data_IF_928099773679
#
_entry.id   IF_928099773679
#
_cell.length_a   1.000
_cell.length_b   1.000
_cell.length_c   1.000
_cell.angle_alpha   90.00
_cell.angle_beta   90.00
_cell.angle_gamma   90.00
#
_symmetry.space_group_name_H-M   'P 1'
#
loop_
_entity.id
_entity.type
_entity.pdbx_description
1 polymer ?
#
# COMPACT_ATOMS: atom_id res chain seq x y z
N UNK A 1 27.23 -4.06 -20.72
CA UNK A 1 26.38 -3.88 -21.97
C UNK A 1 24.59 -4.11 -20.92
N UNK A 2 23.58 -2.76 -20.94
CA UNK A 2 22.56 -2.72 -20.09
C UNK A 2 21.49 -3.30 -21.03
N UNK A 3 21.39 -4.75 -20.27
CA UNK A 3 19.71 -5.02 -21.33
C UNK A 3 18.76 -4.33 -21.09
N UNK A 4 18.21 -3.19 -21.64
CA UNK A 4 17.41 -2.26 -21.79
C UNK A 4 16.50 -2.96 -22.79
N UNK A 5 14.99 -2.81 -22.21
CA UNK A 5 13.96 -3.77 -23.54
C UNK A 5 13.39 -2.75 -24.04
N UNK A 6 13.13 -2.29 -25.20
CA UNK A 6 12.69 -0.82 -25.83
C UNK A 6 11.09 -1.22 -26.18
N UNK A 7 9.88 -0.56 -26.29
CA UNK A 7 9.06 -0.63 -26.86
C UNK A 7 8.71 0.35 -27.45
N UNK A 8 7.93 0.17 -29.03
CA UNK A 8 7.25 1.44 -29.86
C UNK A 8 6.02 1.16 -29.93
N UNK A 9 5.53 2.83 -29.00
CA UNK A 9 4.36 3.07 -29.34
C UNK A 9 3.63 4.10 -30.21
N UNK A 10 2.45 3.84 -31.13
CA UNK A 10 1.92 4.33 -31.81
C UNK A 10 1.09 5.36 -31.13
N UNK A 11 1.15 6.72 -31.42
CA UNK A 11 0.30 7.47 -30.74
C UNK A 11 -0.62 7.91 -31.57
N UNK A 12 -2.59 8.06 -31.65
CA UNK A 12 -3.64 8.41 -32.21
C UNK A 12 -2.96 9.82 -32.56
N UNK A 13 -3.07 9.51 -33.97
CA UNK A 13 -2.98 10.63 -35.32
C UNK A 13 -4.84 11.12 -35.36
N UNK A 14 -5.42 12.81 -35.49
CA UNK A 14 -6.64 13.10 -35.26
C UNK A 14 -7.02 12.67 -36.89
N UNK A 15 -5.82 12.72 -37.60
CA UNK A 15 -6.60 12.62 -39.35
C UNK A 15 -5.68 11.66 -39.91
N UNK A 16 -5.86 9.87 -39.60
CA UNK A 16 -5.03 8.73 -40.45
C UNK A 16 -4.92 8.75 -41.71
N UNK A 17 -4.72 9.28 -42.81
CA UNK A 17 -4.57 9.16 -43.99
C UNK A 17 -4.90 7.82 -44.74
N UNK A 18 -6.11 7.53 -45.98
CA UNK A 18 -6.05 5.69 -46.06
C UNK A 18 -4.74 5.38 -46.86
N UNK A 19 -3.62 6.32 -46.76
CA UNK A 19 -2.34 5.67 -47.85
C UNK A 19 -1.54 5.33 -46.46
N UNK A 20 -1.31 6.07 -45.32
CA UNK A 20 -1.05 5.78 -44.17
C UNK A 20 -1.08 4.24 -43.74
N UNK A 21 -2.63 3.83 -43.74
CA UNK A 21 -3.02 2.36 -43.25
C UNK A 21 -2.50 1.66 -44.07
N UNK A 22 -2.43 1.95 -45.93
CA UNK A 22 -2.20 1.05 -46.73
C UNK A 22 -1.15 0.20 -46.32
N UNK A 23 0.07 1.70 -45.80
CA UNK A 23 1.84 0.84 -46.18
C UNK A 23 1.55 0.08 -44.77
N UNK A 24 1.30 0.94 -43.33
CA UNK A 24 1.27 0.12 -42.03
C UNK A 24 0.74 -1.36 -42.15
N UNK A 25 -0.20 -1.82 -42.78
CA UNK A 25 -0.96 -3.09 -43.33
C UNK A 25 0.39 -3.45 -44.15
N UNK A 26 0.87 -3.12 -45.18
CA UNK A 26 2.13 -3.89 -45.65
C UNK A 26 3.39 -4.12 -44.97
N UNK A 27 3.66 -3.15 -44.17
CA UNK A 27 4.78 -3.30 -42.75
C UNK A 27 4.98 -4.40 -42.16
N UNK A 28 3.35 -4.42 -41.37
CA UNK A 28 2.96 -5.24 -40.18
C UNK A 28 2.85 -6.78 -41.34
N UNK A 29 2.80 -7.13 -42.08
CA UNK A 29 1.80 -8.03 -43.03
C UNK A 29 0.53 -8.19 -42.89
N UNK A 30 -0.62 -7.30 -42.15
CA UNK A 30 -1.89 -7.46 -41.30
C UNK A 30 -3.09 -6.88 -42.56
N UNK A 31 -3.91 -6.94 -42.29
CA UNK A 31 -5.14 -6.69 -43.00
C UNK A 31 -4.76 -4.85 -43.25
N UNK A 32 -6.00 -4.54 -43.97
CA UNK A 32 -6.07 -2.96 -43.72
C UNK A 32 -6.64 -2.70 -42.86
N UNK A 33 -7.95 -3.02 -42.27
CA UNK A 33 -8.85 -3.47 -41.59
C UNK A 33 -8.68 -3.14 -40.13
N UNK A 34 -7.73 -4.51 -39.67
CA UNK A 34 -6.95 -4.87 -38.53
C UNK A 34 -5.85 -3.23 -38.18
N UNK A 35 -5.69 -3.01 -39.04
CA UNK A 35 -4.66 -1.44 -39.42
C UNK A 35 -5.22 -0.28 -38.91
N UNK A 36 -6.63 -0.14 -39.81
CA UNK A 36 -7.42 0.66 -39.01
C UNK A 36 -7.92 0.83 -37.70
N UNK A 37 -8.34 -0.55 -37.02
CA UNK A 37 -8.85 -1.04 -35.72
C UNK A 37 -7.49 0.00 -34.22
N UNK A 38 -6.05 -0.54 -35.34
CA UNK A 38 -4.83 -0.69 -34.39
C UNK A 38 -4.34 1.07 -33.87
N UNK A 39 -4.70 1.87 -35.59
CA UNK A 39 -4.74 3.67 -35.69
C UNK A 39 -6.08 4.25 -34.51
N UNK A 40 -7.12 3.39 -34.30
CA UNK A 40 -8.16 3.61 -33.70
C UNK A 40 -8.08 3.75 -31.78
N UNK A 41 -7.23 3.03 -31.54
CA UNK A 41 -6.74 2.68 -30.12
C UNK A 41 -5.46 3.66 -29.82
N UNK A 42 -5.74 4.08 -28.38
CA UNK A 42 -5.19 5.65 -28.11
C UNK A 42 -3.81 5.37 -27.78
N UNK A 43 -3.31 4.00 -27.65
CA UNK A 43 -2.16 3.62 -27.44
C UNK A 43 -1.87 2.01 -27.90
N UNK A 44 -0.91 1.72 -29.06
CA UNK A 44 -0.71 0.06 -29.34
C UNK A 44 0.43 -0.08 -29.61
N UNK A 45 1.17 -1.02 -28.57
CA UNK A 45 2.21 -1.64 -28.63
C UNK A 45 2.18 -2.79 -29.62
N UNK A 46 3.46 -2.28 -30.53
CA UNK A 46 4.07 -3.19 -31.63
C UNK A 46 4.74 -4.29 -31.35
N UNK A 47 5.27 -4.36 -30.65
CA UNK A 47 6.25 -5.68 -29.25
C UNK A 47 6.76 -5.40 -28.43
N UNK A 48 6.67 -6.02 -27.32
CA UNK A 48 7.33 -5.42 -26.41
C UNK A 48 8.58 -5.99 -26.11
N UNK A 49 9.77 -5.91 -25.46
CA UNK A 49 11.04 -6.58 -25.38
C UNK A 49 11.97 -6.87 -26.47
N UNK A 50 12.22 -5.30 -26.96
CA UNK A 50 13.40 -4.97 -28.55
C UNK A 50 14.43 -4.56 -27.82
N UNK A 51 15.13 -5.00 -29.22
CA UNK A 51 16.64 -4.72 -29.10
C UNK A 51 17.06 -3.23 -29.45
N UNK A 52 17.88 -2.62 -28.89
CA UNK A 52 17.91 -1.08 -29.17
C UNK A 52 18.15 -0.48 -30.62
N UNK A 53 18.67 -1.51 -31.67
CA UNK A 53 19.42 -0.94 -33.01
C UNK A 53 17.67 -1.85 -33.69
N UNK A 54 17.05 -2.30 -32.83
CA UNK A 54 15.95 -2.99 -33.87
C UNK A 54 14.39 -1.65 -33.72
N UNK A 55 14.26 -1.85 -32.44
CA UNK A 55 13.65 -0.24 -31.81
C UNK A 55 13.71 0.99 -32.84
N UNK A 56 14.85 1.36 -33.43
CA UNK A 56 15.10 2.17 -34.15
C UNK A 56 14.82 2.16 -35.31
N UNK A 57 15.41 0.78 -35.52
CA UNK A 57 14.86 0.64 -37.31
C UNK A 57 13.34 0.85 -37.55
N UNK A 58 12.29 0.14 -36.23
CA UNK A 58 10.86 0.09 -36.60
C UNK A 58 10.37 1.51 -36.26
N UNK A 59 10.93 2.41 -35.19
CA UNK A 59 10.76 4.17 -35.27
C UNK A 59 10.61 4.15 -36.65
N UNK A 60 11.88 4.66 -37.25
CA UNK A 60 12.37 4.99 -38.16
C UNK A 60 11.48 4.56 -39.45
N UNK A 61 10.80 3.18 -39.63
CA UNK A 61 9.53 2.47 -40.69
C UNK A 61 8.57 3.26 -40.53
N UNK A 62 7.95 3.68 -39.36
CA UNK A 62 7.13 3.54 -39.00
C UNK A 62 6.82 4.94 -39.45
N UNK A 63 7.62 6.09 -38.79
CA UNK A 63 7.84 7.67 -39.14
C UNK A 63 7.79 7.84 -40.47
N UNK A 64 8.13 6.78 -41.33
CA UNK A 64 8.78 6.81 -43.01
C UNK A 64 6.84 6.94 -43.12
N UNK A 65 6.14 6.28 -42.48
CA UNK A 65 4.65 6.27 -43.21
C UNK A 65 3.76 7.47 -42.36
N UNK A 66 4.54 8.58 -42.13
CA UNK A 66 3.61 9.46 -41.42
C UNK A 66 3.23 9.25 -40.57
N UNK A 67 3.22 8.28 -39.46
CA UNK A 67 3.12 8.07 -38.35
C UNK A 67 3.20 8.56 -37.18
N UNK A 68 3.11 9.42 -36.22
CA UNK A 68 3.27 9.75 -34.89
C UNK A 68 3.76 8.70 -34.00
N UNK A 69 5.10 7.94 -33.73
CA UNK A 69 5.44 6.83 -33.04
C UNK A 69 6.52 7.53 -31.59
N UNK A 70 6.27 6.81 -30.99
CA UNK A 70 7.89 7.17 -29.62
C UNK A 70 7.95 5.91 -29.12
N UNK A 71 9.53 5.86 -28.92
CA UNK A 71 9.87 4.96 -27.91
C UNK A 71 10.34 5.12 -26.70
N UNK A 72 9.68 4.01 -25.90
CA UNK A 72 9.63 4.07 -24.67
C UNK A 72 10.72 2.76 -23.67
N UNK A 73 11.61 3.69 -23.35
CA UNK A 73 12.37 2.52 -22.46
C UNK A 73 11.87 2.18 -21.44
N UNK A 74 11.40 0.44 -21.33
CA UNK A 74 11.03 -0.88 -20.25
C UNK A 74 12.14 -1.24 -19.38
N UNK A 75 12.67 -0.42 -18.61
CA UNK A 75 13.34 -0.48 -17.36
C UNK A 75 12.13 -2.13 -16.85
N UNK A 76 12.54 -2.97 -16.78
CA UNK A 76 11.57 -4.18 -15.97
C UNK A 76 10.98 -3.99 -14.63
N UNK A 77 10.40 -2.69 -14.41
CA UNK A 77 9.55 -2.70 -13.17
C UNK A 77 8.59 -3.73 -13.04
N UNK A 78 8.79 -4.66 -12.69
CA UNK A 78 8.02 -5.77 -11.79
C UNK A 78 7.22 -4.83 -10.76
N UNK A 79 5.93 -4.48 -10.41
CA UNK A 79 5.21 -3.98 -9.44
C UNK A 79 4.75 -2.19 -9.65
N UNK A 80 3.91 -1.92 -10.31
CA UNK A 80 3.09 -1.01 -9.93
C UNK A 80 1.83 -1.05 -9.13
N UNK A 81 2.34 -0.60 -7.76
CA UNK A 81 1.14 -0.04 -7.11
C UNK A 81 0.41 1.11 -7.70
N UNK A 82 -0.53 1.30 -6.90
CA UNK A 82 -1.13 2.45 -6.99
C UNK A 82 -0.88 3.65 -6.79
N UNK A 83 -1.41 4.67 -7.25
CA UNK A 83 -1.00 6.42 -7.42
C UNK A 83 -0.81 6.75 -5.67
N UNK A 84 0.34 7.92 -5.94
CA UNK A 84 0.99 8.91 -5.09
C UNK A 84 -0.16 10.25 -4.78
N UNK A 85 -0.85 10.22 -3.12
CA UNK A 85 -1.87 11.60 -2.84
C UNK A 85 -0.62 12.53 -2.74
N UNK A 86 -0.74 13.58 -3.40
CA UNK A 86 -0.57 14.76 -2.87
C UNK A 86 0.06 15.14 -1.34
N UNK A 87 0.89 15.35 -0.84
CA UNK A 87 0.99 16.38 0.40
C UNK A 87 0.94 17.50 0.16
N UNK A 88 0.44 18.24 1.06
CA UNK A 88 0.65 19.55 0.75
C UNK A 88 1.76 19.95 1.99
N UNK A 89 2.15 20.65 1.64
CA UNK A 89 3.19 21.91 2.12
C UNK A 89 2.66 22.89 3.06
N UNK A 90 3.01 22.69 4.22
CA UNK A 90 2.57 23.89 5.47
C UNK A 90 4.13 23.94 6.22
N UNK A 91 5.08 24.94 5.93
CA UNK A 91 6.28 25.71 6.48
C UNK A 91 5.20 25.89 8.20
N UNK A 92 5.94 25.77 9.36
CA UNK A 92 5.90 26.69 10.40
C UNK A 92 7.42 25.77 10.85
N UNK A 93 8.38 26.63 10.93
CA UNK A 93 9.32 26.12 12.06
C UNK A 93 9.25 26.73 13.16
N UNK A 94 9.52 25.78 14.36
CA UNK A 94 9.84 26.14 16.00
C UNK A 94 10.43 25.16 16.18
N UNK A 95 11.34 26.09 17.21
CA UNK A 95 12.43 25.42 17.89
C UNK A 95 12.37 23.91 18.83
N UNK A 96 13.62 23.20 19.17
CA UNK A 96 13.67 21.84 20.37
C UNK A 96 14.12 22.64 21.57
N UNK A 97 13.60 21.71 22.56
CA UNK A 97 14.14 21.95 24.06
C UNK A 97 13.41 20.60 24.93
N UNK A 98 14.81 19.65 25.25
CA UNK A 98 14.82 19.10 26.60
C UNK A 98 13.78 17.79 27.32
N UNK A 99 14.21 16.64 26.90
CA UNK A 99 14.29 15.50 27.75
C UNK A 99 13.91 15.82 29.52
N UNK A 100 13.28 15.28 30.21
CA UNK A 100 12.98 15.01 31.47
C UNK A 100 11.73 13.71 31.57
N UNK A 101 12.61 12.30 32.41
CA UNK A 101 12.26 11.51 32.79
C UNK A 101 11.02 11.39 33.95
N UNK A 102 10.34 10.36 33.79
CA UNK A 102 10.06 9.55 34.50
C UNK A 102 7.94 10.38 34.43
N UNK A 103 6.87 8.66 35.12
CA UNK A 103 5.57 8.45 34.43
C UNK A 103 5.14 9.10 35.64
N UNK A 104 3.67 9.46 35.22
CA UNK A 104 2.43 8.78 36.11
C UNK A 104 1.30 8.14 35.58
N UNK A 105 0.11 7.59 36.10
CA UNK A 105 -0.44 6.98 36.07
C UNK A 105 -1.83 7.76 36.08
N UNK A 106 -2.24 7.16 34.39
CA UNK A 106 -3.92 7.75 34.20
C UNK A 106 -5.34 8.07 35.06
N UNK A 107 -6.51 8.53 34.66
CA UNK A 107 -7.34 8.31 33.48
C UNK A 107 -7.96 9.31 32.93
N UNK A 108 -8.46 8.59 31.68
CA UNK A 108 -9.63 9.27 30.84
C UNK A 108 -10.87 10.52 31.23
N UNK A 109 -10.96 11.52 30.22
CA UNK A 109 -11.68 12.27 30.26
C UNK A 109 -12.30 12.53 28.96
N UNK A 110 -13.19 12.18 27.99
CA UNK A 110 -13.90 12.36 26.66
C UNK A 110 -14.14 14.21 27.18
N UNK A 111 -13.60 15.07 26.45
CA UNK A 111 -14.80 16.28 26.40
C UNK A 111 -14.88 16.81 24.61
N UNK A 112 -15.96 16.66 24.61
CA UNK A 112 -16.97 17.87 23.38
C UNK A 112 -17.39 18.85 24.11
N UNK A 113 -17.22 19.83 23.25
CA UNK A 113 -17.59 21.37 23.22
C UNK A 113 -19.13 21.37 23.30
N UNK A 114 -19.60 21.67 25.04
CA UNK A 114 -20.93 22.22 24.36
C UNK A 114 -20.99 23.63 24.21
N UNK A 115 -21.69 24.47 23.72
CA UNK A 115 -22.12 25.90 23.25
C UNK A 115 -22.95 26.21 24.69
N UNK A 116 -23.09 27.01 25.67
CA UNK A 116 -23.90 27.52 26.36
C UNK A 116 -24.52 28.56 25.69
N UNK A 117 -25.75 29.20 26.45
CA UNK A 117 -26.43 30.06 26.79
C UNK A 117 -27.02 30.33 27.41
N UNK A 118 -26.80 31.04 28.99
CA UNK A 118 -27.64 31.05 30.01
C UNK A 118 -28.69 32.10 29.73
N UNK A 119 -29.89 31.86 30.39
CA UNK A 119 -30.44 32.98 31.43
C UNK A 119 -31.91 32.81 31.80
N UNK A 120 -32.41 32.38 32.80
CA UNK A 120 -33.59 32.14 33.31
C UNK A 120 -33.88 33.53 34.12
N UNK A 121 -34.32 33.89 35.22
CA UNK A 121 -35.52 33.08 36.03
C UNK A 121 -36.52 33.57 36.19
N UNK A 122 -37.77 32.65 36.68
CA UNK A 122 -38.51 32.79 38.07
C UNK A 122 -40.26 32.46 37.60
N UNK A 123 -40.59 31.14 38.93
CA UNK A 123 -41.96 31.11 39.06
C UNK A 123 -42.76 32.19 39.57
N UNK A 124 -44.77 31.92 39.58
CA UNK A 124 -45.32 32.10 40.81
C UNK A 124 -45.95 31.95 40.55
N UNK A 125 -47.13 30.79 40.67
CA UNK A 125 -48.18 30.67 40.46
C UNK A 125 -48.91 31.26 41.99
N UNK A 126 -50.27 31.29 41.85
CA UNK A 126 -52.35 31.31 40.66
C UNK A 126 -52.77 32.57 41.17
N UNK A 127 -53.96 32.25 40.34
CA UNK A 127 -55.18 33.23 40.97
C UNK A 127 -56.09 33.25 39.76
N UNK A 128 -57.44 32.39 40.20
CA UNK A 128 -58.62 32.95 39.02
C UNK A 128 -59.34 34.11 37.86
N UNK A 129 -59.73 33.58 37.33
CA UNK A 129 -61.18 34.12 36.06
C UNK A 129 -61.69 34.93 35.91
N UNK A 130 -61.24 35.47 34.89
CA UNK A 130 -61.96 36.64 33.94
C UNK A 130 -62.32 35.93 32.55
N UNK A 131 -63.60 36.02 32.67
CA UNK A 131 -63.94 35.97 31.06
C UNK A 131 -63.89 36.74 29.96
N UNK A 132 -63.35 36.19 28.87
CA UNK A 132 -63.66 36.90 27.23
C UNK A 132 -63.28 35.88 26.24
N UNK A 133 -64.63 35.31 25.49
CA UNK A 133 -65.19 34.77 24.09
C UNK A 133 -64.19 35.57 23.19
N UNK A 134 -63.18 34.91 22.33
CA UNK A 134 -62.68 35.08 21.11
C UNK A 134 -62.10 33.44 20.69
N UNK A 135 -62.62 32.96 19.68
CA UNK A 135 -62.54 31.23 19.17
C UNK A 135 -61.25 31.31 18.03
N UNK A 136 -61.51 29.71 17.79
CA UNK A 136 -60.26 29.61 16.42
C UNK A 136 -58.70 29.61 17.42
N UNK A 137 -58.47 28.27 17.55
CA UNK A 137 -58.63 26.96 16.62
C UNK A 137 -57.89 25.91 17.37
N UNK A 138 -58.82 24.82 17.90
CA UNK A 138 -57.41 23.50 18.30
C UNK A 138 -57.47 22.48 17.57
N UNK A 139 -56.97 22.82 16.34
CA UNK A 139 -56.83 21.92 14.95
C UNK A 139 -55.44 20.91 14.94
N UNK A 140 -54.54 21.87 15.68
CA UNK A 140 -53.08 21.40 15.49
C UNK A 140 -51.94 20.87 16.50
N UNK A 141 -52.77 19.88 16.98
CA UNK A 141 -51.71 19.43 18.51
C UNK A 141 -51.97 17.37 17.95
N UNK A 142 -52.95 17.04 17.44
CA UNK A 142 -52.80 15.61 17.14
C UNK A 142 -52.41 15.38 16.00
N UNK A 143 -51.44 15.74 15.47
CA UNK A 143 -50.62 14.97 13.98
C UNK A 143 -49.50 14.44 14.15
N UNK A 144 -48.94 13.44 14.44
CA UNK A 144 -48.09 12.52 14.46
C UNK A 144 -47.39 12.44 13.07
N UNK A 145 -46.16 12.69 13.52
CA UNK A 145 -45.13 13.27 11.91
C UNK A 145 -45.30 11.46 11.60
N UNK A 146 -45.18 10.56 12.13
CA UNK A 146 -44.88 9.28 11.60
C UNK A 146 -46.41 8.43 10.81
N UNK A 147 -47.65 9.49 11.49
CA UNK A 147 -49.07 8.93 10.33
C UNK A 147 -48.87 9.48 9.02
N UNK A 148 -48.00 9.94 8.17
CA UNK A 148 -47.69 10.66 6.82
C UNK A 148 -47.52 9.63 5.88
N UNK A 149 -48.10 9.60 4.81
CA UNK A 149 -47.57 8.29 3.77
C UNK A 149 -46.70 8.90 3.17
N UNK A 150 -45.32 8.12 3.00
CA UNK A 150 -43.98 8.47 2.34
C UNK A 150 -44.17 8.55 0.55
N UNK A 151 -45.51 8.34 0.33
CA UNK A 151 -45.42 8.14 -0.92
C UNK A 151 -46.65 9.12 -1.40
N UNK A 152 -47.83 9.88 -0.98
CA UNK A 152 -48.58 10.72 -1.01
C UNK A 152 -48.73 11.88 0.13
N UNK A 153 -48.09 11.92 0.96
CA UNK A 153 -48.08 12.93 1.68
C UNK A 153 -49.73 13.28 2.50
N UNK A 154 -50.60 11.99 2.45
CA UNK A 154 -51.84 12.27 3.10
C UNK A 154 -52.03 11.98 4.61
N UNK A 155 -52.73 12.09 5.80
CA UNK A 155 -52.47 11.98 7.39
C UNK A 155 -53.20 10.46 6.82
N UNK A 156 -52.39 9.43 7.46
CA UNK A 156 -52.73 8.00 7.55
C UNK A 156 -53.53 7.61 9.11
N UNK A 157 -54.61 7.07 9.46
CA UNK A 157 -55.44 6.44 10.35
C UNK A 157 -54.05 6.20 11.71
N UNK A 158 -53.33 5.06 11.14
CA UNK A 158 -51.60 4.91 12.30
C UNK A 158 -50.38 4.78 11.06
N UNK A 159 -49.22 4.71 11.49
CA UNK A 159 -48.20 4.11 11.23
C UNK A 159 -48.07 3.11 10.77
N UNK A 160 -48.93 2.17 11.01
CA UNK A 160 -49.47 0.51 10.25
C UNK A 160 -50.11 0.28 9.61
N UNK A 161 -51.69 1.15 9.01
CA UNK A 161 -52.71 1.52 8.54
C UNK A 161 -51.82 1.63 6.78
N UNK A 162 -53.19 0.70 6.13
CA UNK A 162 -52.99 1.10 4.58
C UNK A 162 -53.57 3.01 4.49
N UNK A 163 -52.74 2.98 3.27
CA UNK A 163 -53.17 4.89 2.97
C UNK A 163 -54.15 4.17 1.94
N UNK A 164 -55.50 4.74 2.15
CA UNK A 164 -56.79 4.62 1.47
C UNK A 164 -56.65 5.80 0.06
N UNK A 165 -56.18 6.79 -0.17
CA UNK A 165 -55.36 7.49 -1.13
C UNK A 165 -54.99 7.12 -2.43
N UNK A 166 -53.91 6.27 -1.92
CA UNK A 166 -53.14 5.53 -2.98
C UNK A 166 -52.19 3.81 -2.89
N UNK A 167 -53.56 3.56 -2.08
CA UNK A 167 -53.14 2.07 -1.67
C UNK A 167 -51.82 1.64 -1.12
N UNK A 168 -50.48 2.29 -0.49
CA UNK A 168 -49.90 2.23 -0.20
C UNK A 168 -49.84 1.29 1.05
N UNK A 169 -49.15 0.18 1.13
CA UNK A 169 -48.86 -0.92 2.83
C UNK A 169 -47.60 -0.13 3.16
N UNK A 170 -47.20 -0.17 4.22
CA UNK A 170 -46.01 0.25 4.94
C UNK A 170 -45.55 -1.29 5.31
N UNK A 171 -46.29 -2.38 5.83
CA UNK A 171 -45.39 -3.86 5.87
C UNK A 171 -44.62 -4.27 4.67
N UNK A 172 -45.60 -4.24 3.63
CA UNK A 172 -44.88 -4.77 2.41
C UNK A 172 -43.36 -3.41 2.46
N UNK A 173 -43.57 -2.35 2.50
CA UNK A 173 -42.22 -1.42 2.11
C UNK A 173 -41.42 -1.56 2.94
N UNK A 174 -41.62 -1.84 4.04
CA UNK A 174 -40.65 -2.12 5.37
C UNK A 174 -39.86 -3.55 5.16
N UNK A 175 -40.54 -4.61 4.91
CA UNK A 175 -39.98 -5.86 4.60
C UNK A 175 -39.12 -6.22 3.48
N UNK A 176 -39.64 -5.31 2.51
CA UNK A 176 -38.93 -4.79 0.75
C UNK A 176 -37.82 -4.34 1.01
N UNK A 177 -37.49 -3.00 1.78
CA UNK A 177 -36.49 -2.86 2.20
C UNK A 177 -35.47 -2.94 3.00
N UNK A 178 -36.14 -3.57 4.28
CA UNK A 178 -35.20 -4.61 5.21
C UNK A 178 -34.34 -5.50 3.84
N UNK A 179 -34.66 -6.41 3.25
CA UNK A 179 -34.70 -7.29 3.11
C UNK A 179 -33.57 -6.80 1.69
N UNK A 180 -33.65 -5.62 1.01
CA UNK A 180 -32.76 -5.18 0.09
C UNK A 180 -31.32 -4.31 0.67
N UNK A 181 -31.48 -4.42 2.20
CA UNK A 181 -30.68 -3.95 2.75
C UNK A 181 -29.87 -4.86 2.85
N UNK A 182 -30.10 -5.95 3.96
CA UNK A 182 -29.48 -6.95 4.27
C UNK A 182 -28.95 -7.63 3.02
N UNK A 183 -29.71 -8.05 1.95
CA UNK A 183 -28.93 -8.57 0.82
C UNK A 183 -28.02 -7.67 0.41
N UNK A 184 -27.56 -6.15 0.23
CA UNK A 184 -26.63 -5.89 -0.48
C UNK A 184 -25.59 -5.60 1.12
N UNK A 185 -25.75 -5.65 2.36
CA UNK A 185 -24.76 -5.45 3.40
C UNK A 185 -24.30 -7.06 3.45
N UNK A 186 -25.14 -8.17 3.38
CA UNK A 186 -24.65 -9.17 3.55
C UNK A 186 -23.66 -9.51 1.70
N UNK A 187 -24.05 -9.19 1.11
CA UNK A 187 -23.19 -9.20 -0.53
C UNK A 187 -21.84 -8.41 -0.14
N UNK A 188 -21.97 -7.11 0.12
CA UNK A 188 -20.87 -6.76 0.60
C UNK A 188 -19.61 -7.24 1.48
N UNK A 189 -20.30 -7.43 2.56
CA UNK A 189 -19.38 -8.44 3.66
C UNK A 189 -18.72 -9.42 3.03
N UNK A 190 -19.48 -10.38 2.27
CA UNK A 190 -19.17 -11.54 1.52
C UNK A 190 -17.67 -11.24 0.61
N UNK A 191 -17.74 -10.38 0.08
CA UNK A 191 -16.74 -9.67 -1.14
C UNK A 191 -15.34 -9.36 -0.35
N UNK A 192 -15.53 -8.37 1.03
CA UNK A 192 -14.69 -8.02 1.63
C UNK A 192 -13.79 -9.33 2.80
N UNK A 193 -14.42 -10.32 3.47
CA UNK A 193 -13.58 -11.48 3.61
C UNK A 193 -12.91 -12.20 2.79
N UNK A 194 -13.78 -12.49 1.55
CA UNK A 194 -12.63 -13.17 0.32
C UNK A 194 -11.77 -12.18 -0.33
N UNK A 195 -11.62 -10.72 -0.22
CA UNK A 195 -10.20 -10.04 -0.89
C UNK A 195 -9.38 -9.66 0.51
N UNK A 196 -9.77 -10.20 2.03
CA UNK A 196 -8.87 -10.07 2.95
C UNK A 196 -8.25 -11.42 3.42
N UNK A 197 -9.15 -12.32 2.66
CA UNK A 197 -8.23 -13.82 2.84
C UNK A 197 -7.36 -13.91 1.50
N UNK A 198 -7.51 -13.58 0.43
CA UNK A 198 -6.51 -13.56 -0.51
C UNK A 198 -5.49 -12.61 -0.23
N UNK A 199 -5.65 -11.27 0.68
CA UNK A 199 -4.02 -10.96 0.55
C UNK A 199 -3.20 -11.02 1.62
N UNK A 200 -4.08 -11.49 3.11
CA UNK A 200 -3.80 -12.11 4.06
C UNK A 200 -2.13 -12.44 4.11
N UNK A 201 -2.02 -13.50 3.45
CA UNK A 201 -0.92 -14.58 3.39
C UNK A 201 0.12 -13.81 2.49
N UNK A 202 0.10 -12.67 1.69
CA UNK A 202 1.16 -11.91 1.05
C UNK A 202 1.22 -10.71 2.50
N UNK A 203 0.63 -10.42 2.79
CA UNK A 203 1.10 -9.24 4.15
C UNK A 203 1.92 -10.17 5.08
N UNK A 204 1.56 -11.19 5.34
CA UNK A 204 2.60 -11.76 6.13
C UNK A 204 3.95 -12.63 6.47
N UNK A 205 4.14 -12.35 4.74
CA UNK A 205 5.31 -12.89 4.20
C UNK A 205 6.24 -11.71 3.74
N UNK A 206 5.39 -10.58 3.87
CA UNK A 206 6.02 -9.19 3.84
C UNK A 206 6.77 -8.89 4.73
N UNK A 207 5.69 -8.58 5.84
CA UNK A 207 6.18 -8.80 7.33
C UNK A 207 7.49 -9.21 8.03
N UNK A 208 7.54 -10.31 7.44
CA UNK A 208 8.48 -11.18 8.21
C UNK A 208 9.70 -11.26 7.19
N UNK A 209 9.63 -10.92 6.22
CA UNK A 209 10.81 -10.61 5.11
C UNK A 209 11.28 -9.07 5.43
N UNK A 210 10.45 -7.92 6.39
CA UNK A 210 11.24 -6.82 6.81
C UNK A 210 11.82 -7.20 8.32
N UNK A 211 11.01 -7.67 8.82
CA UNK A 211 11.39 -8.51 10.16
C UNK A 211 13.09 -9.26 10.02
N UNK A 212 13.57 -9.95 9.25
CA UNK A 212 14.59 -10.41 8.99
C UNK A 212 15.85 -9.59 8.59
N UNK A 213 15.57 -8.51 7.84
CA UNK A 213 16.07 -7.42 7.74
C UNK A 213 16.52 -6.82 8.55
N UNK A 214 15.31 -6.29 9.28
CA UNK A 214 16.02 -5.64 10.61
C UNK A 214 16.44 -6.07 11.79
N UNK A 215 16.18 -7.73 11.94
CA UNK A 215 16.79 -8.29 13.24
C UNK A 215 18.21 -8.32 12.45
N UNK A 216 18.68 -8.68 11.04
CA UNK A 216 20.02 -8.40 10.64
C UNK A 216 20.88 -6.95 11.21
N UNK A 217 20.53 -6.05 11.81
CA UNK A 217 21.03 -4.84 12.36
C UNK A 217 22.28 -5.34 12.98
N UNK A 218 22.20 -6.63 14.10
CA UNK A 218 22.70 -7.57 15.11
C UNK A 218 24.23 -7.89 14.17
N UNK A 219 23.73 -8.53 13.11
CA UNK A 219 25.31 -8.81 12.08
C UNK A 219 26.01 -7.85 11.99
N UNK A 220 25.29 -7.07 11.27
CA UNK A 220 26.24 -5.39 10.93
C UNK A 220 27.04 -4.89 12.04
N UNK A 221 26.40 -4.85 13.59
CA UNK A 221 27.11 -4.30 14.59
C UNK A 221 27.90 -4.87 14.89
N UNK A 222 27.64 -6.82 14.92
CA UNK A 222 28.95 -7.62 15.08
C UNK A 222 30.46 -7.27 14.08
N UNK A 223 29.83 -7.21 12.51
CA UNK A 223 30.48 -6.94 11.37
C UNK A 223 31.25 -5.48 12.39
N UNK A 224 30.69 -4.35 12.58
CA UNK A 224 31.49 -3.08 12.75
C UNK A 224 32.78 -3.18 13.98
N UNK A 225 32.72 -4.37 15.35
CA UNK A 225 32.94 -4.13 16.19
C UNK A 225 34.19 -5.28 15.77
N UNK A 226 33.94 -6.34 14.77
CA UNK A 226 34.86 -6.68 14.33
C UNK A 226 35.87 -6.30 13.09
N UNK A 227 35.46 -5.28 12.61
CA UNK A 227 35.98 -4.00 11.57
C UNK A 227 37.47 -3.23 12.78
N UNK A 228 36.45 -3.04 13.98
CA UNK A 228 37.22 -1.95 15.11
C UNK A 228 38.33 -2.69 15.92
N UNK A 229 38.24 -3.62 15.88
CA UNK A 229 39.13 -4.93 16.60
C UNK A 229 40.27 -5.09 15.64
N UNK A 230 39.77 -5.30 14.27
CA UNK A 230 40.95 -5.24 13.44
C UNK A 230 42.12 -4.16 13.48
N UNK A 231 41.11 -3.42 13.35
CA UNK A 231 41.73 -1.67 13.14
C UNK A 231 42.52 -1.11 14.19
N UNK A 232 42.27 -1.97 15.89
CA UNK A 232 42.79 -1.52 16.77
C UNK A 232 44.02 -2.47 17.52
N UNK A 233 44.12 -3.94 16.66
CA UNK A 233 44.87 -4.59 17.18
C UNK A 233 45.87 -5.37 15.88
N UNK A 234 45.18 -5.24 14.43
CA UNK A 234 45.98 -5.44 13.28
C UNK A 234 45.67 -6.91 13.33
N UNK A 235 45.22 -7.65 14.45
CA UNK A 235 45.05 -9.33 14.44
C UNK A 235 43.49 -9.62 13.05
N UNK A 236 43.40 -10.33 12.62
CA UNK A 236 42.02 -10.76 12.27
C UNK A 236 41.63 -12.23 13.14
N UNK A 237 40.17 -11.70 13.84
CA UNK A 237 40.20 -13.16 14.64
C UNK A 237 39.56 -13.84 14.38
N UNK A 238 39.65 -15.50 15.57
CA UNK A 238 39.11 -16.70 14.30
C UNK A 238 37.91 -17.11 15.22
N UNK A 239 37.68 -16.48 16.27
CA UNK A 239 36.47 -16.96 17.15
C UNK A 239 36.04 -15.25 17.69
N UNK A 240 34.40 -15.56 18.35
CA UNK A 240 34.21 -14.75 18.82
C UNK A 240 34.80 -13.52 19.98
N UNK A 241 35.37 -14.65 20.76
CA UNK A 241 35.84 -14.32 22.35
C UNK A 241 36.99 -13.23 21.62
N UNK A 242 37.66 -13.90 20.38
CA UNK A 242 38.79 -12.92 20.03
C UNK A 242 38.63 -11.52 20.04
N UNK A 243 37.45 -11.21 19.78
CA UNK A 243 37.11 -9.61 19.27
C UNK A 243 36.22 -9.32 20.63
N UNK A 244 36.38 -9.93 21.88
CA UNK A 244 35.45 -9.64 22.21
C UNK A 244 34.26 -9.67 22.71
N UNK A 245 33.74 -10.71 21.97
CA UNK A 245 32.08 -10.83 21.00
C UNK A 245 31.54 -11.86 22.17
N UNK A 246 30.52 -12.11 22.73
CA UNK A 246 30.04 -12.62 23.48
C UNK A 246 30.05 -13.92 22.50
N UNK A 247 30.02 -15.66 23.11
CA UNK A 247 30.00 -16.77 23.04
C UNK A 247 28.66 -17.03 21.96
N UNK A 248 27.76 -16.57 22.23
CA UNK A 248 26.80 -16.24 21.43
C UNK A 248 26.05 -15.22 21.01
N UNK A 249 25.63 -15.06 19.94
CA UNK A 249 25.19 -14.05 19.48
C UNK A 249 23.40 -14.31 18.92
N UNK A 250 22.13 -13.72 19.65
CA UNK A 250 21.09 -14.27 19.04
C UNK A 250 20.19 -13.31 19.07
N UNK A 251 19.12 -13.21 18.03
CA UNK A 251 17.96 -12.63 18.34
C UNK A 251 16.56 -13.18 17.83
N UNK A 252 15.21 -12.99 17.45
CA UNK A 252 14.31 -13.20 16.79
C UNK A 252 14.31 -13.91 15.69
N UNK A 253 15.03 -13.41 14.62
CA UNK A 253 15.46 -14.02 13.45
C UNK A 253 16.62 -15.12 13.31
N UNK A 254 18.00 -14.60 14.12
CA UNK A 254 19.00 -15.17 14.23
C UNK A 254 18.89 -16.40 15.23
N UNK A 255 19.63 -17.27 14.56
CA UNK A 255 19.67 -18.50 15.47
C UNK A 255 21.34 -18.19 16.56
N UNK A 256 22.52 -17.74 15.58
CA UNK A 256 23.58 -17.75 16.09
C UNK A 256 24.56 -16.84 15.24
N UNK A 257 25.49 -16.11 15.54
CA UNK A 257 26.31 -15.41 14.77
C UNK A 257 27.81 -16.15 15.23
N UNK A 258 28.62 -16.69 14.50
CA UNK A 258 29.92 -17.43 14.57
C UNK A 258 30.78 -16.81 14.01
N UNK A 259 32.10 -16.00 14.20
CA UNK A 259 33.64 -15.82 13.79
C UNK A 259 34.19 -17.26 13.42
N UNK A 260 34.92 -17.31 12.10
CA UNK A 260 35.44 -18.16 11.58
C UNK A 260 36.98 -17.49 11.18
N UNK A 261 37.92 -18.45 10.84
CA UNK A 261 39.31 -17.80 10.29
C UNK A 261 38.67 -16.79 8.98
N UNK A 262 39.53 -16.14 9.51
CA UNK A 262 39.88 -14.67 8.48
C UNK A 262 39.11 -13.91 8.94
N UNK A 263 38.27 -13.88 10.11
CA UNK A 263 37.26 -13.29 10.50
C UNK A 263 35.64 -13.38 9.17
N UNK A 264 35.53 -14.50 9.01
CA UNK A 264 34.59 -14.82 8.26
C UNK A 264 33.08 -15.03 9.07
N UNK A 265 32.42 -14.22 9.04
CA UNK A 265 31.29 -14.12 9.60
C UNK A 265 30.25 -15.04 9.34
N UNK A 266 29.19 -16.11 10.23
CA UNK A 266 28.65 -17.01 9.41
C UNK A 266 27.48 -16.79 10.22
N UNK A 267 26.30 -15.79 9.76
CA UNK A 267 25.18 -15.96 10.65
C UNK A 267 24.15 -17.10 10.31
N UNK A 268 23.78 -17.44 11.05
CA UNK A 268 22.66 -18.85 11.06
C UNK A 268 21.30 -18.48 11.26
N UNK A 269 20.19 -18.64 10.78
CA UNK A 269 18.87 -17.95 10.99
C UNK A 269 18.23 -19.27 11.30
N UNK A 270 17.26 -18.91 12.07
CA UNK A 270 15.82 -19.46 12.68
C UNK A 270 14.98 -20.34 12.05
N UNK A 271 14.82 -21.39 11.49
CA UNK A 271 14.28 -22.24 10.21
C UNK A 271 12.73 -21.48 10.29
N UNK A 272 12.18 -20.99 11.36
CA UNK A 272 10.59 -20.11 11.81
C UNK A 272 10.83 -18.91 11.45
N UNK A 273 11.70 -17.94 10.92
CA UNK A 273 12.32 -17.10 10.34
C UNK A 273 12.36 -16.70 9.24
N UNK A 274 13.08 -18.06 8.85
CA UNK A 274 13.17 -17.55 6.71
C UNK A 274 11.82 -18.75 6.54
N UNK A 275 11.11 -18.25 5.24
CA UNK A 275 9.88 -19.58 4.83
C UNK A 275 10.61 -20.64 3.51
N UNK A 276 11.42 -21.03 4.31
CA UNK A 276 12.30 -21.88 3.51
C UNK A 276 11.50 -23.22 2.99
N UNK A 277 11.35 -23.53 1.72
CA UNK A 277 10.72 -24.04 1.37
C UNK A 277 11.23 -25.73 1.52
N UNK A 278 11.67 -26.00 2.48
CA UNK A 278 12.38 -27.03 3.06
C UNK A 278 12.34 -26.36 4.57
N UNK A 279 11.17 -26.82 5.34
CA UNK A 279 11.34 -26.14 6.47
C UNK A 279 12.90 -26.92 7.76
N UNK A 280 13.71 -27.67 7.17
CA UNK A 280 14.58 -28.30 7.75
C UNK A 280 15.87 -27.48 7.72
N UNK A 281 15.92 -26.88 6.79
CA UNK A 281 17.45 -26.57 5.73
C UNK A 281 17.63 -25.19 6.76
N UNK A 282 18.63 -25.06 7.34
CA UNK A 282 19.01 -23.59 7.97
C UNK A 282 19.44 -22.93 6.87
N UNK A 283 18.83 -21.65 6.65
CA UNK A 283 19.99 -20.52 6.10
C UNK A 283 20.80 -20.09 6.66
N UNK A 284 22.08 -19.59 6.10
CA UNK A 284 22.99 -19.15 6.51
C UNK A 284 23.02 -17.55 5.46
N UNK A 285 23.91 -16.87 6.29
CA UNK A 285 24.82 -15.64 5.65
C UNK A 285 25.71 -15.37 6.09
N UNK A 286 26.86 -15.25 4.62
CA UNK A 286 27.83 -15.43 5.26
C UNK A 286 28.87 -14.03 4.96
N UNK A 287 29.32 -13.26 5.49
CA UNK A 287 30.39 -11.90 5.91
C UNK A 287 31.83 -12.60 5.38
N UNK A 288 32.66 -11.87 4.45
CA UNK A 288 34.14 -12.03 4.24
C UNK A 288 34.33 -10.99 4.32
N UNK A 289 35.84 -10.62 5.18
CA UNK A 289 36.36 -9.63 5.09
C UNK A 289 37.64 -9.52 4.21
N UNK A 290 38.06 -8.53 3.41
CA UNK A 290 39.12 -8.29 2.96
C UNK A 290 39.95 -7.04 3.42
N UNK A 291 41.22 -6.88 2.90
CA UNK A 291 41.73 -5.78 3.08
C UNK A 291 41.91 -5.33 1.09
N UNK A 292 41.54 -3.90 1.15
CA UNK A 292 41.22 -3.32 -0.22
C UNK A 292 42.26 -1.56 0.20
N UNK A 293 43.53 -1.31 -0.62
CA UNK A 293 44.18 -0.14 -0.52
C UNK A 293 44.43 0.05 1.47
N UNK A 294 44.96 -1.05 2.22
CA UNK A 294 44.77 -0.72 3.63
C UNK A 294 43.59 -0.66 4.24
N UNK A 295 42.37 -0.84 3.58
CA UNK A 295 41.05 -0.45 4.41
C UNK A 295 40.39 -1.89 4.25
N UNK A 296 39.65 -2.37 5.62
CA UNK A 296 38.80 -3.41 5.57
C UNK A 296 37.58 -3.58 4.50
N UNK A 297 37.26 -4.26 3.97
CA UNK A 297 36.05 -4.10 3.40
C UNK A 297 35.38 -5.73 3.08
N UNK A 298 34.15 -5.41 3.52
CA UNK A 298 32.93 -6.79 3.94
C UNK A 298 32.48 -6.77 2.55
N UNK A 299 31.92 -8.37 2.30
CA UNK A 299 31.29 -8.76 1.13
C UNK A 299 30.46 -9.81 2.02
N UNK A 300 28.91 -9.72 1.78
CA UNK A 300 28.03 -10.29 1.91
C UNK A 300 27.07 -11.26 1.23
N UNK A 301 27.49 -11.73 0.47
CA UNK A 301 26.84 -12.36 -0.60
C UNK A 301 26.80 -13.80 -0.65
N UNK A 302 27.52 -14.55 0.41
CA UNK A 302 27.72 -15.64 0.63
C UNK A 302 26.71 -16.23 1.25
N UNK A 303 26.93 -17.56 1.41
CA UNK A 303 25.76 -18.25 2.12
C UNK A 303 24.26 -18.45 1.39
N UNK A 304 23.42 -19.51 2.00
CA UNK A 304 22.32 -20.32 1.66
C UNK A 304 21.14 -19.30 1.82
N UNK A 305 20.94 -17.79 2.19
CA UNK A 305 19.83 -17.00 2.59
C UNK A 305 19.45 -16.88 0.99
N UNK A 306 17.90 -16.64 0.78
CA UNK A 306 17.23 -15.93 -0.26
C UNK A 306 17.46 -14.64 -0.61
N UNK A 307 17.12 -14.43 -1.98
CA UNK A 307 17.66 -12.64 -1.89
C UNK A 307 16.94 -12.34 -1.45
N UNK A 308 15.35 -12.17 -1.13
CA UNK A 308 14.24 -11.70 -0.66
C UNK A 308 14.46 -11.70 0.86
N UNK A 309 15.22 -11.88 1.91
CA UNK A 309 15.49 -11.76 3.36
C UNK A 309 17.43 -10.72 3.29
N UNK A 310 17.95 -11.05 2.05
CA UNK A 310 19.00 -9.85 1.98
C UNK A 310 18.60 -8.49 1.95
N UNK A 311 19.42 -7.26 2.62
CA UNK A 311 19.25 -5.98 2.51
C UNK A 311 19.99 -5.52 0.95
N UNK A 312 19.79 -4.03 0.42
CA UNK A 312 20.07 -4.41 -0.86
C UNK A 312 21.57 -4.09 -1.13
N UNK A 313 22.06 -3.64 0.01
CA UNK A 313 23.63 -3.72 0.54
C UNK A 313 24.50 -5.46 0.00
N UNK A 314 23.47 -6.10 0.27
CA UNK A 314 24.02 -7.24 -0.04
C UNK A 314 23.23 -8.32 -0.81
N UNK A 315 22.65 -7.98 -1.77
CA UNK A 315 22.08 -7.91 -3.09
C UNK A 315 23.00 -7.23 -4.38
N UNK A 316 23.25 -6.30 -4.51
CA UNK A 316 23.93 -5.80 -4.73
C UNK A 316 25.49 -6.56 -5.41
N UNK A 317 25.98 -6.65 -6.76
CA UNK A 317 27.61 -6.85 -6.79
C UNK A 317 28.45 -5.22 -6.38
N UNK A 318 28.93 -5.52 -5.19
CA UNK A 318 29.95 -4.30 -5.39
C UNK A 318 31.36 -4.56 -6.34
N UNK A 319 31.14 -3.94 -7.74
CA UNK A 319 32.25 -4.44 -8.26
C UNK A 319 33.21 -3.32 -7.68
N UNK A 320 34.56 -4.07 -7.37
CA UNK A 320 35.42 -2.77 -7.21
C UNK A 320 36.71 -3.46 -8.39
N UNK A 321 36.87 -2.66 -9.21
CA UNK A 321 37.82 -2.95 -9.54
C UNK A 321 39.02 -2.27 -9.12
#
# INVERSE_FOLDING_TARGET
MQNNSYTVIINKNGDSTEQAISQLARLFKTTPEKSRKILQQDHFTVKKQLDQPTAEKLHKAIAATGINCQIEITLDEEDTELPSIEEIENTARVKPLLDITQPEIAPLHEEQPTLSLANGPVENDPVEKASAETGEDKAIEDIDPENFCPNCGTIRASADSNCVHCGFDPQVFRKKNIRSVIIKSLAGLVVLVIAGFLSFPWYQQYSKEQQVIDDLQLAFDTRNTITAFIEKTNFWPNQNIDAELPKQLSNRSIASIIVSENATITVTFKAEATNSPTSDTVQTLIFTARTLKGRTVWNCRGGTLEKKYRPDICKARVIED
#
